data_IF_705472097738
#
_entry.id   IF_705472097738
#
_cell.length_a   1.000
_cell.length_b   1.000
_cell.length_c   1.000
_cell.angle_alpha   90.00
_cell.angle_beta   90.00
_cell.angle_gamma   90.00
#
_symmetry.space_group_name_H-M   'P 1'
#
loop_
_entity.id
_entity.type
_entity.pdbx_description
1 polymer ?
#
# COMPACT_ATOMS: atom_id res chain seq x y z
N UNK A 1 8.21 -0.04 19.16
CA UNK A 1 8.82 0.02 17.75
C UNK A 1 8.90 1.59 17.24
N UNK A 2 10.08 1.89 16.53
CA UNK A 2 10.04 3.51 15.83
C UNK A 2 9.18 3.99 14.97
N UNK A 3 7.94 5.01 15.19
CA UNK A 3 7.31 5.42 14.41
C UNK A 3 8.50 5.77 12.58
N UNK A 4 8.47 5.14 11.71
CA UNK A 4 9.08 4.87 10.29
C UNK A 4 8.36 6.18 9.30
N UNK A 5 7.42 6.56 9.66
CA UNK A 5 6.08 7.23 8.91
C UNK A 5 6.30 8.29 10.26
N UNK A 6 6.91 9.55 9.84
CA UNK A 6 7.18 10.12 10.59
C UNK A 6 6.30 12.16 10.61
N UNK A 7 6.12 12.92 10.99
CA UNK A 7 4.84 14.25 10.88
C UNK A 7 5.88 14.71 9.57
N UNK A 8 6.52 14.75 9.66
CA UNK A 8 7.90 15.50 8.38
C UNK A 8 7.70 14.86 6.86
N UNK A 9 7.26 13.48 6.91
CA UNK A 9 7.37 12.89 6.08
C UNK A 9 5.78 13.18 5.44
N UNK A 10 4.53 12.44 6.19
CA UNK A 10 3.70 13.10 6.04
C UNK A 10 3.21 14.32 5.86
N UNK A 11 3.78 15.19 6.10
CA UNK A 11 3.55 16.65 5.99
C UNK A 11 4.14 17.25 4.13
N UNK A 12 5.38 16.46 4.02
CA UNK A 12 6.20 16.40 2.64
C UNK A 12 4.80 15.74 1.57
N UNK A 13 4.84 14.76 1.71
CA UNK A 13 3.19 13.54 1.09
C UNK A 13 2.41 14.46 0.76
N UNK A 14 1.38 15.07 1.68
CA UNK A 14 0.31 16.03 1.65
C UNK A 14 0.59 16.59 0.78
N UNK A 15 1.61 17.67 1.07
CA UNK A 15 2.24 19.04 -0.46
C UNK A 15 2.03 18.48 -1.64
N UNK A 16 3.05 17.20 -1.89
CA UNK A 16 3.05 16.88 -3.01
C UNK A 16 1.59 15.92 -3.60
N UNK A 17 0.73 15.71 -3.04
CA UNK A 17 -0.27 15.32 -3.49
C UNK A 17 -1.68 15.66 -4.31
N UNK A 18 -2.06 15.40 -5.03
CA UNK A 18 -2.97 16.11 -6.11
C UNK A 18 -3.99 16.42 -6.06
N UNK A 19 -4.59 15.42 -5.56
CA UNK A 19 -6.01 14.75 -4.78
C UNK A 19 -6.60 15.64 -3.63
N UNK A 20 -7.84 15.31 -3.53
CA UNK A 20 -8.02 15.40 -1.81
C UNK A 20 -7.66 15.30 -0.84
N UNK A 21 -6.73 15.22 0.07
CA UNK A 21 -6.33 14.74 1.69
C UNK A 21 -7.23 13.80 2.04
N UNK A 22 -8.30 14.82 1.82
CA UNK A 22 -9.26 13.67 2.28
C UNK A 22 -10.06 12.86 2.08
N UNK A 23 -10.03 12.70 0.60
CA UNK A 23 -10.68 12.13 -0.83
C UNK A 23 -10.61 10.38 -0.61
N UNK A 24 -11.37 9.91 -1.42
CA UNK A 24 -11.48 8.26 -1.22
C UNK A 24 -10.44 7.53 -1.65
N UNK A 25 -8.83 8.13 -2.29
CA UNK A 25 -7.45 7.89 -2.23
C UNK A 25 -6.64 8.39 -1.37
N UNK A 26 -6.94 9.23 -0.16
CA UNK A 26 -6.17 10.49 0.76
C UNK A 26 -6.06 9.76 1.94
N UNK A 27 -5.42 10.68 2.84
CA UNK A 27 -4.49 10.20 3.81
C UNK A 27 -5.55 8.53 5.12
N UNK A 28 -6.95 8.59 4.67
CA UNK A 28 -7.51 8.00 5.15
C UNK A 28 -7.21 6.37 5.11
N UNK A 29 -7.53 6.42 3.68
CA UNK A 29 -6.88 5.30 2.36
C UNK A 29 -5.53 4.65 3.25
N UNK A 30 -4.84 5.38 3.13
CA UNK A 30 -3.69 4.80 3.52
C UNK A 30 -3.17 4.29 4.77
N UNK A 31 -4.12 5.28 6.04
CA UNK A 31 -4.06 4.60 7.17
C UNK A 31 -4.74 3.13 7.02
N UNK A 32 -5.76 2.59 6.35
CA UNK A 32 -6.36 1.45 6.35
C UNK A 32 -5.65 0.62 5.45
N UNK A 33 -5.08 0.97 4.87
CA UNK A 33 -3.88 -0.25 3.60
C UNK A 33 -2.83 -0.33 4.96
N UNK A 34 -2.00 0.98 5.96
CA UNK A 34 -1.14 0.36 6.62
C UNK A 34 -2.14 -0.23 7.86
N UNK A 35 -2.64 -0.41 8.34
CA UNK A 35 -3.72 -1.50 9.57
C UNK A 35 -3.28 -2.72 8.51
N UNK A 36 -4.27 -2.56 7.55
CA UNK A 36 -4.72 -4.09 6.81
C UNK A 36 -3.05 -4.78 6.83
N UNK A 37 -2.03 -4.07 6.21
CA UNK A 37 -1.03 -4.85 5.41
C UNK A 37 -0.20 -5.47 7.33
N UNK A 38 -0.28 -4.71 8.63
CA UNK A 38 0.42 -5.20 9.84
C UNK A 38 -0.30 -6.28 10.40
N UNK A 39 -1.86 -6.16 10.07
CA UNK A 39 -2.32 -7.21 10.68
C UNK A 39 -2.27 -9.01 10.40
N UNK A 40 -1.90 -8.33 8.82
CA UNK A 40 -1.56 -9.76 7.92
C UNK A 40 -0.39 -10.25 8.57
N UNK A 41 0.97 -9.36 8.85
CA UNK A 41 2.04 -9.60 8.64
C UNK A 41 2.36 -10.27 10.00
N UNK A 42 1.09 -10.40 10.96
CA UNK A 42 0.94 -10.95 12.36
C UNK A 42 1.32 -12.84 11.98
N UNK A 43 0.39 -12.71 10.90
CA UNK A 43 0.47 -14.21 10.68
C UNK A 43 1.06 -14.60 9.96
N UNK A 44 1.78 -14.06 8.20
CA UNK A 44 2.88 -14.58 7.42
C UNK A 44 4.32 -13.97 7.91
N UNK A 45 4.74 -13.03 8.86
CA UNK A 45 5.64 -12.87 9.03
C UNK A 45 6.56 -11.37 8.20
N UNK A 46 5.50 -11.23 7.19
CA UNK A 46 5.87 -9.77 5.71
C UNK A 46 6.96 -8.58 6.66
N UNK A 47 7.58 -8.17 6.08
CA UNK A 47 8.38 -6.47 7.11
C UNK A 47 7.52 -5.86 7.17
N UNK A 48 7.32 -5.20 8.12
CA UNK A 48 6.44 -4.35 8.77
C UNK A 48 6.70 -3.36 7.93
N UNK A 49 8.14 -3.00 7.84
CA UNK A 49 8.84 -1.38 7.60
C UNK A 49 8.22 -1.22 6.49
N UNK A 50 8.36 -2.05 5.83
CA UNK A 50 7.92 -1.77 3.70
C UNK A 50 7.03 -1.83 3.93
N UNK A 51 5.57 -2.70 4.78
CA UNK A 51 4.03 -2.20 4.51
C UNK A 51 3.80 -0.84 5.10
N UNK A 52 4.42 -0.12 6.08
CA UNK A 52 3.97 0.98 6.01
C UNK A 52 4.71 2.01 5.21
N UNK A 53 5.89 2.03 4.85
CA UNK A 53 6.18 2.93 3.22
C UNK A 53 5.35 2.44 2.36
N UNK A 54 5.01 1.08 2.00
CA UNK A 54 4.04 0.97 0.54
C UNK A 54 3.00 1.66 1.35
N UNK A 55 1.69 1.56 2.24
CA UNK A 55 0.64 2.16 2.50
C UNK A 55 0.71 3.68 2.27
N UNK A 56 1.39 4.13 2.74
CA UNK A 56 1.86 5.76 2.02
C UNK A 56 2.00 6.63 0.81
N UNK A 57 2.74 5.49 0.16
CA UNK A 57 3.23 5.96 -1.04
C UNK A 57 2.25 5.38 -2.19
N UNK A 58 1.95 3.73 -2.28
CA UNK A 58 1.05 3.41 -3.66
C UNK A 58 0.39 4.41 -4.24
N UNK A 59 -0.08 5.02 -4.04
CA UNK A 59 -1.68 5.66 -4.46
C UNK A 59 -0.98 7.39 -4.59
N UNK A 60 0.36 7.80 -3.50
CA UNK A 60 0.51 9.10 -3.14
C UNK A 60 0.74 9.64 -4.88
N UNK A 61 0.57 9.05 -6.01
CA UNK A 61 1.24 9.88 -7.70
C UNK A 61 -0.52 9.74 -8.55
N UNK A 62 -1.45 9.28 -7.82
CA UNK A 62 -2.47 9.80 -8.98
C UNK A 62 -3.10 10.77 -9.10
N UNK A 63 -3.33 10.73 -10.29
CA UNK A 63 -3.84 12.22 -10.84
C UNK A 63 -5.52 12.28 -11.48
N UNK A 64 -5.98 11.38 -11.01
CA UNK A 64 -7.32 11.36 -10.96
C UNK A 64 -7.89 10.18 -10.05
N UNK A 65 -9.32 10.24 -9.76
CA UNK A 65 -10.14 10.08 -8.66
C UNK A 65 -10.64 8.26 -9.12
N UNK A 66 -10.64 8.43 -11.01
CA UNK A 66 -10.86 7.40 -11.78
C UNK A 66 -9.87 6.51 -12.08
N UNK A 67 -9.80 5.96 -13.00
CA UNK A 67 -8.92 5.08 -14.14
C UNK A 67 -7.66 5.62 -14.22
N UNK A 68 -6.46 5.42 -13.42
CA UNK A 68 -5.37 6.01 -13.42
C UNK A 68 -4.43 4.99 -13.28
N UNK A 69 -4.21 4.01 -14.71
CA UNK A 69 -3.62 2.62 -14.33
C UNK A 69 -1.89 2.97 -13.96
N UNK A 70 -1.37 3.97 -14.43
CA UNK A 70 -0.13 4.34 -14.24
C UNK A 70 0.22 5.21 -12.83
N UNK A 71 -0.51 4.81 -12.06
CA UNK A 71 -0.01 5.59 -10.52
C UNK A 71 0.74 4.75 -9.79
N UNK A 72 0.58 3.13 -10.06
CA UNK A 72 1.81 2.33 -9.16
C UNK A 72 3.10 2.52 -9.93
N UNK A 73 3.30 2.92 -11.22
CA UNK A 73 4.38 3.22 -11.61
C UNK A 73 5.13 4.42 -11.23
N UNK A 74 4.32 5.46 -11.33
CA UNK A 74 4.73 6.81 -11.01
C UNK A 74 5.32 7.22 -9.52
N UNK A 75 4.24 6.25 -8.86
CA UNK A 75 4.72 5.64 -7.25
C UNK A 75 6.22 5.59 -6.74
N UNK A 76 6.03 4.49 -7.68
CA UNK A 76 7.58 3.54 -7.53
C UNK A 76 8.87 4.67 -8.29
N UNK A 77 8.34 5.08 -9.13
CA UNK A 77 9.44 5.93 -9.74
C UNK A 77 9.72 7.24 -8.63
N UNK A 78 8.59 7.65 -7.77
CA UNK A 78 8.35 8.83 -6.88
C UNK A 78 9.24 8.33 -5.54
N UNK A 79 8.75 7.11 -5.12
CA UNK A 79 10.02 6.49 -4.27
C UNK A 79 11.43 6.67 -4.23
N UNK A 80 11.90 6.43 -5.28
CA UNK A 80 13.05 6.55 -5.88
C UNK A 80 13.95 7.98 -5.65
N UNK A 81 13.50 8.89 -5.74
CA UNK A 81 13.23 10.01 -5.72
C UNK A 81 13.52 10.59 -3.91
N UNK A 82 13.14 9.69 -3.22
CA UNK A 82 12.83 9.77 -1.93
C UNK A 82 13.71 8.77 -1.04
N UNK A 83 14.71 7.92 -1.46
CA UNK A 83 15.51 6.89 -0.53
C UNK A 83 15.92 7.55 0.51
N UNK A 84 16.96 9.05 -0.22
CA UNK A 84 18.04 9.09 0.81
C UNK A 84 17.44 10.36 2.06
N UNK A 85 15.91 10.76 1.50
CA UNK A 85 15.94 11.41 2.86
C UNK A 85 14.77 11.33 3.80
N UNK A 86 13.77 10.01 3.07
CA UNK A 86 13.05 9.49 4.01
C UNK A 86 12.36 8.03 4.53
N UNK A 87 12.73 7.30 3.13
CA UNK A 87 13.23 5.93 3.18
C UNK A 87 14.26 4.88 3.74
N UNK A 88 13.92 4.91 5.17
CA UNK A 88 15.28 4.10 5.80
C UNK A 88 14.82 2.73 5.41
N UNK A 89 15.15 2.27 4.49
CA UNK A 89 15.37 0.29 4.10
C UNK A 89 16.69 -0.13 3.74
N UNK A 90 17.17 -1.22 3.85
CA UNK A 90 18.35 -2.03 3.74
C UNK A 90 18.01 -1.39 1.79
N UNK A 91 18.58 -1.60 0.69
CA UNK A 91 18.50 -2.35 -0.09
C UNK A 91 17.72 -2.97 -0.78
N UNK A 92 17.68 -4.40 -0.14
CA UNK A 92 16.99 -5.98 -0.52
C UNK A 92 15.65 -4.78 -0.45
N UNK A 93 15.39 -4.74 0.90
CA UNK A 93 13.89 -4.01 1.08
C UNK A 93 13.26 -2.77 0.48
N UNK A 94 14.74 -1.87 0.23
CA UNK A 94 13.74 -0.70 -1.01
C UNK A 94 13.22 -1.46 -2.67
N UNK A 95 14.45 -2.22 -2.84
CA UNK A 95 13.79 -2.91 -3.86
C UNK A 95 12.43 -3.28 -3.98
N UNK A 96 12.15 -3.97 -2.68
CA UNK A 96 11.02 -4.84 -2.66
C UNK A 96 9.77 -3.57 -2.34
N UNK A 97 9.74 -2.67 -1.90
CA UNK A 97 9.15 -1.50 -1.81
C UNK A 97 8.76 -0.66 -2.87
N UNK A 98 9.68 -0.36 -3.79
CA UNK A 98 9.56 -0.17 -5.17
C UNK A 98 8.52 -1.06 -6.04
N UNK A 99 9.12 -2.22 -6.03
CA UNK A 99 8.27 -3.39 -6.76
C UNK A 99 6.43 -4.01 -6.39
N UNK A 100 6.55 -3.52 -4.99
CA UNK A 100 5.09 -3.25 -4.60
C UNK A 100 4.19 -2.21 -4.90
N UNK A 101 5.12 -1.39 -5.20
CA UNK A 101 4.41 0.24 -5.79
C UNK A 101 3.47 0.14 -6.73
N UNK A 102 4.96 -0.33 -7.58
CA UNK A 102 5.11 -0.47 -9.36
C UNK A 102 3.61 -1.28 -9.39
N UNK A 103 3.58 -2.48 -9.07
CA UNK A 103 3.09 -4.07 -9.17
C UNK A 103 1.43 -3.56 -8.80
N UNK A 104 1.03 -3.08 -7.56
CA UNK A 104 -0.17 -2.64 -6.67
C UNK A 104 -1.79 -2.96 -7.77
N UNK A 105 -1.20 -2.25 -8.90
CA UNK A 105 -2.68 -2.57 -9.34
C UNK A 105 -2.57 -3.09 -10.59
N UNK A 106 -1.91 -3.87 -11.06
CA UNK A 106 -2.00 -5.06 -12.52
C UNK A 106 -1.76 -6.10 -12.23
N UNK A 107 -0.35 -6.44 -11.01
CA UNK A 107 0.17 -7.49 -11.05
C UNK A 107 -0.77 -8.66 -10.15
N UNK A 108 -0.69 -9.79 -10.39
CA UNK A 108 -1.95 -10.59 -9.79
C UNK A 108 -0.96 -11.44 -8.34
N UNK A 109 0.68 -11.64 -8.67
CA UNK A 109 1.42 -12.67 -7.48
C UNK A 109 2.73 -12.11 -7.82
N UNK A 110 3.20 -12.44 -6.72
CA UNK A 110 4.51 -12.01 -6.73
C UNK A 110 5.32 -13.05 -5.24
N UNK A 111 6.50 -13.63 -5.62
CA UNK A 111 7.13 -15.12 -4.55
C UNK A 111 7.33 -14.26 -3.19
N UNK A 112 7.35 -12.91 -3.06
CA UNK A 112 7.91 -12.27 -1.94
C UNK A 112 6.67 -11.89 -1.37
N UNK A 113 6.05 -12.75 0.06
CA UNK A 113 5.45 -12.55 1.07
C UNK A 113 4.98 -10.64 1.25
N UNK A 114 6.01 -10.59 1.54
CA UNK A 114 5.69 -8.49 1.40
C UNK A 114 5.06 -8.16 0.38
N UNK A 115 5.50 -8.20 -0.68
CA UNK A 115 4.63 -7.77 -2.16
C UNK A 115 3.27 -8.14 -1.62
N UNK A 116 3.12 -9.42 -1.22
CA UNK A 116 1.86 -9.96 -1.52
C UNK A 116 1.12 -9.62 -0.16
N UNK A 117 1.32 -9.16 0.59
CA UNK A 117 0.81 -8.38 1.70
C UNK A 117 0.25 -7.05 1.92
N UNK A 118 1.42 -6.38 1.14
CA UNK A 118 0.69 -4.66 0.58
C UNK A 118 -0.24 -4.64 -0.43
N UNK A 119 -0.35 -5.43 -1.47
CA UNK A 119 -0.85 -5.78 -2.27
C UNK A 119 -2.95 -6.33 -1.59
N UNK A 120 -2.82 -7.31 -1.03
CA UNK A 120 -3.82 -7.76 -0.21
C UNK A 120 -4.31 -6.35 0.90
N UNK A 121 -3.15 -5.67 1.50
CA UNK A 121 -3.83 -4.46 2.49
C UNK A 121 -4.18 -3.43 1.47
N UNK A 122 -4.08 -3.41 0.84
CA UNK A 122 -4.75 -2.57 -0.69
C UNK A 122 -6.15 -2.86 -0.83
N UNK A 123 -6.02 -4.33 -1.90
CA UNK A 123 -7.43 -4.85 -2.02
C UNK A 123 -8.59 -5.32 -0.95
N UNK A 124 -8.00 -5.25 0.21
CA UNK A 124 -8.90 -5.20 1.21
C UNK A 124 -10.00 -4.01 1.78
N UNK A 125 -9.07 -2.77 1.17
CA UNK A 125 -9.88 -1.79 1.21
C UNK A 125 -10.90 -1.31 0.45
N UNK A 126 -10.57 -2.01 -1.14
CA UNK A 126 -11.62 -1.35 -1.95
C UNK A 126 -13.31 -1.36 -1.81
N UNK A 127 -13.77 -1.64 -0.38
CA UNK A 127 -14.99 -1.46 -0.39
C UNK A 127 -15.20 0.09 -0.19
N UNK A 128 -14.43 1.01 0.35
CA UNK A 128 -14.35 2.25 0.49
C UNK A 128 -15.01 3.05 -0.79
N UNK A 129 -14.51 2.01 -2.20
CA UNK A 129 -14.97 2.96 -3.64
C UNK A 129 -16.29 1.72 -4.30
N UNK A 130 -16.90 0.91 -3.76
CA UNK A 130 -17.86 0.08 -3.72
C UNK A 130 -17.57 -1.03 -4.22
N UNK A 131 -16.71 -1.66 -4.19
CA UNK A 131 -15.74 -2.65 -4.29
C UNK A 131 -15.86 -4.24 -3.80
N UNK A 132 -16.57 -4.98 -3.46
CA UNK A 132 -16.33 -5.89 -2.87
C UNK A 132 -14.58 -6.84 -2.65
N UNK A 133 -14.27 -6.71 -1.80
CA UNK A 133 -13.06 -7.76 -2.16
C UNK A 133 -13.20 -8.78 -2.25
N UNK A 134 -12.09 -9.92 -3.65
CA UNK A 134 -12.63 -10.90 -4.02
C UNK A 134 -11.79 -11.75 -3.23
N UNK A 135 -11.59 -13.20 -2.42
CA UNK A 135 -10.94 -13.81 -1.59
C UNK A 135 -10.07 -14.68 -2.30
N UNK A 136 -10.74 -14.64 -4.08
CA UNK A 136 -9.40 -15.70 -4.81
C UNK A 136 -8.87 -14.74 -5.49
N UNK A 137 -8.91 -13.43 -5.24
CA UNK A 137 -7.98 -12.40 -5.46
C UNK A 137 -6.52 -12.12 -4.53
N UNK A 138 -6.77 -13.16 -3.25
CA UNK A 138 -5.59 -12.46 -2.32
C UNK A 138 -4.81 -13.14 -2.78
N UNK A 139 -3.62 -12.71 -2.13
CA UNK A 139 -2.02 -13.32 -2.16
C UNK A 139 -1.93 -14.70 -1.18
N UNK A 140 -1.76 -13.82 0.18
CA UNK A 140 -1.85 -14.94 1.41
C UNK A 140 -3.59 -15.56 1.91
N UNK A 141 -3.05 -16.21 3.10
CA UNK A 141 -3.38 -16.83 3.52
C UNK A 141 -4.83 -15.85 4.52
N UNK A 142 -4.08 -15.50 4.73
CA UNK A 142 -4.81 -14.30 6.13
C UNK A 142 -5.48 -12.79 5.16
N UNK A 143 -5.31 -12.85 4.21
CA UNK A 143 -5.52 -11.79 3.05
C UNK A 143 -6.86 -11.93 2.56
N UNK A 144 -7.03 -13.49 2.35
CA UNK A 144 -7.97 -14.40 1.92
C UNK A 144 -9.00 -14.18 2.71
N UNK A 145 -8.92 -14.84 4.14
CA UNK A 145 -9.57 -14.93 5.59
C UNK A 145 -10.45 -13.49 5.63
N UNK A 146 -9.62 -12.16 5.72
CA UNK A 146 -9.97 -11.36 5.90
C UNK A 146 -11.10 -10.95 4.89
N UNK A 147 -10.95 -11.37 3.77
CA UNK A 147 -11.70 -10.73 2.26
C UNK A 147 -13.45 -11.63 2.58
N UNK A 148 -13.31 -12.92 2.90
CA UNK A 148 -14.29 -13.80 3.16
C UNK A 148 -15.24 -13.31 4.50
N UNK A 149 -14.43 -12.69 5.49
CA UNK A 149 -15.42 -12.37 7.03
C UNK A 149 -15.84 -10.71 6.06
N UNK A 150 -15.48 -9.87 5.15
CA UNK A 150 -16.07 -8.72 4.65
C UNK A 150 -17.13 -8.68 3.74
N UNK A 151 -17.19 -9.90 3.10
CA UNK A 151 -18.44 -10.56 2.23
C UNK A 151 -19.45 -11.11 2.81
N UNK A 152 -19.31 -11.87 4.17
CA UNK A 152 -20.25 -12.35 4.98
C UNK A 152 -21.23 -11.51 5.65
N UNK A 153 -20.98 -10.00 5.84
CA UNK A 153 -22.04 -8.70 6.25
C UNK A 153 -22.73 -8.27 5.48
#
# INVERSE_FOLDING_TARGET
MQNIITPDFVAFLRYQFMLDWEGVHGVSHWARVKRNGLLIAVDNGADTRIIEYFAFLHDSRRFNEDSDLDHGKRAAEFALTMRDSYVDLSDRSFSLLVTACEGHTHEQYHDDVTIQTCWDADRLDLGRVGITPDPDRMCTGMGRQLALELVAD
#
